data_IF_975775716540
#
_entry.id   IF_975775716540
#
_cell.length_a   1.000
_cell.length_b   1.000
_cell.length_c   1.000
_cell.angle_alpha   90.00
_cell.angle_beta   90.00
_cell.angle_gamma   90.00
#
_symmetry.space_group_name_H-M   'P 1'
#
loop_
_entity.id
_entity.type
_entity.pdbx_description
1 polymer ?
#
# COMPACT_ATOMS: atom_id res chain seq x y z
N UNK A 1 40.02 22.27 6.95
CA UNK A 1 39.56 22.09 6.51
C UNK A 1 38.99 21.72 5.92
N UNK A 2 38.50 21.70 5.61
CA UNK A 2 36.86 20.32 5.45
C UNK A 2 36.65 20.98 4.06
N UNK A 3 37.28 21.02 2.57
CA UNK A 3 36.28 20.79 2.19
C UNK A 3 35.12 20.10 1.48
N UNK A 4 35.78 18.68 1.80
CA UNK A 4 34.48 17.90 1.63
C UNK A 4 33.11 18.64 2.68
N UNK A 5 33.57 18.84 3.73
CA UNK A 5 32.22 19.50 4.76
C UNK A 5 31.24 20.37 3.63
N UNK A 6 32.31 21.45 3.41
CA UNK A 6 31.96 22.55 2.79
C UNK A 6 31.09 21.83 1.17
N UNK A 7 31.33 21.10 0.39
CA UNK A 7 31.21 20.56 -0.41
C UNK A 7 29.43 19.72 0.15
N UNK A 8 29.50 19.07 1.16
CA UNK A 8 28.35 18.76 1.44
C UNK A 8 27.13 19.14 2.01
N UNK A 9 27.29 20.71 2.34
CA UNK A 9 26.90 21.36 2.98
C UNK A 9 25.96 22.03 1.40
N UNK A 10 26.36 21.62 0.73
CA UNK A 10 25.57 22.52 -0.88
C UNK A 10 24.82 21.21 -1.46
N UNK A 11 24.22 20.38 -0.11
CA UNK A 11 23.44 19.07 -1.39
C UNK A 11 22.15 20.25 -0.52
N UNK A 12 21.10 20.00 -1.38
CA UNK A 12 19.82 20.45 -1.23
C UNK A 12 18.82 19.19 -1.09
N UNK A 13 18.34 19.01 0.59
CA UNK A 13 17.26 17.32 0.43
C UNK A 13 16.28 17.68 -0.38
N UNK A 14 16.08 16.42 -1.07
CA UNK A 14 14.85 15.87 -1.85
C UNK A 14 14.41 14.73 -1.18
N UNK A 15 13.16 14.58 -0.66
CA UNK A 15 12.21 13.38 -0.67
C UNK A 15 12.36 12.76 -1.78
N UNK A 16 12.55 11.13 -1.47
CA UNK A 16 12.84 10.64 -3.02
C UNK A 16 11.65 9.51 -2.92
N UNK A 17 11.07 8.99 -1.95
CA UNK A 17 10.06 8.40 -1.55
C UNK A 17 9.21 8.22 -0.48
N UNK A 18 7.61 8.23 -0.68
CA UNK A 18 6.66 8.10 0.36
C UNK A 18 6.73 6.45 0.93
N UNK A 19 6.15 6.01 1.67
CA UNK A 19 5.66 4.55 2.34
C UNK A 19 4.04 5.25 3.39
N UNK A 20 3.45 4.07 2.71
CA UNK A 20 2.41 3.65 3.84
C UNK A 20 2.51 3.18 5.14
N UNK A 21 2.09 3.13 6.19
CA UNK A 21 2.76 2.07 7.52
C UNK A 21 1.14 1.17 7.34
N UNK A 22 1.32 0.32 7.67
CA UNK A 22 0.06 -0.62 7.51
C UNK A 22 0.30 -1.48 8.82
N UNK A 23 -0.98 -2.15 10.13
CA UNK A 23 -0.41 -2.42 11.33
C UNK A 23 -1.17 -3.82 10.98
N UNK A 24 -0.63 -5.20 11.24
CA UNK A 24 -1.02 -6.30 10.80
C UNK A 24 -0.41 -7.02 11.71
N UNK A 25 -1.33 -8.01 11.98
CA UNK A 25 -1.21 -9.44 12.86
C UNK A 25 -0.23 -10.73 12.80
N UNK A 26 -0.32 -10.79 11.97
CA UNK A 26 0.79 -11.44 11.31
C UNK A 26 1.99 -11.09 10.31
N UNK A 27 2.94 -10.84 10.19
CA UNK A 27 4.21 -10.41 9.06
C UNK A 27 4.08 -11.37 8.25
N UNK A 28 4.26 -12.66 8.01
CA UNK A 28 4.42 -13.88 7.63
C UNK A 28 3.15 -13.85 6.34
N UNK A 29 1.97 -13.89 6.88
CA UNK A 29 0.54 -14.09 6.38
C UNK A 29 0.77 -12.53 5.58
N UNK A 30 1.21 -11.32 5.96
CA UNK A 30 0.39 -10.21 5.44
C UNK A 30 1.64 -10.10 4.10
N UNK A 31 2.83 -10.44 4.24
CA UNK A 31 4.15 -10.76 3.28
C UNK A 31 2.97 -11.35 2.08
N UNK A 32 3.04 -12.72 2.12
CA UNK A 32 2.24 -13.96 1.53
C UNK A 32 1.05 -12.96 0.72
N UNK A 33 0.16 -12.10 1.43
CA UNK A 33 -0.89 -11.58 0.52
C UNK A 33 -0.61 -10.85 -0.03
N UNK A 34 0.56 -10.44 -0.03
CA UNK A 34 1.17 -8.31 -0.78
C UNK A 34 1.88 -9.11 -1.90
N UNK A 35 2.09 -10.46 -1.99
CA UNK A 35 3.37 -11.14 -2.96
C UNK A 35 2.50 -11.83 -3.89
N UNK A 36 1.56 -12.43 -2.94
CA UNK A 36 0.90 -13.68 -4.04
C UNK A 36 -0.70 -12.82 -4.80
N UNK A 37 -0.84 -12.12 -4.10
CA UNK A 37 -2.41 -11.61 -4.64
C UNK A 37 -1.99 -9.96 -4.87
N UNK A 38 -1.54 -9.71 -4.44
CA UNK A 38 -1.30 -7.99 -4.84
C UNK A 38 -0.37 -7.81 -5.92
N UNK A 39 1.03 -8.98 -6.17
CA UNK A 39 1.95 -8.46 -7.21
C UNK A 39 2.60 -7.90 -7.00
N UNK A 40 2.64 -7.56 -5.53
CA UNK A 40 4.52 -6.82 -4.47
C UNK A 40 5.44 -7.81 -4.54
N UNK A 41 6.79 -7.41 -4.38
CA UNK A 41 7.75 -7.82 -3.70
C UNK A 41 8.43 -7.12 -2.67
N UNK A 42 8.95 -8.52 -1.77
CA UNK A 42 9.04 -8.37 -0.81
C UNK A 42 11.01 -7.66 -0.66
N UNK A 43 10.50 -6.87 0.13
CA UNK A 43 12.04 -5.71 -0.04
C UNK A 43 12.67 -6.41 1.10
N UNK A 44 12.06 -6.55 2.85
CA UNK A 44 12.62 -7.28 3.37
C UNK A 44 11.76 -7.67 4.83
N UNK A 45 12.02 -8.35 5.46
CA UNK A 45 11.57 -8.91 7.10
C UNK A 45 12.50 -8.76 7.99
N UNK A 46 12.17 -8.39 8.82
CA UNK A 46 12.99 -8.36 10.20
C UNK A 46 12.38 -8.40 11.32
N UNK A 47 13.37 -9.44 12.45
CA UNK A 47 13.56 -9.82 13.67
C UNK A 47 12.54 -11.50 13.93
N UNK A 48 12.86 -11.80 14.69
CA UNK A 48 12.34 -13.12 15.48
C UNK A 48 11.89 -13.33 16.75
N UNK A 49 10.88 -13.09 16.47
CA UNK A 49 9.99 -13.54 15.47
C UNK A 49 9.58 -12.39 14.57
N UNK A 50 9.33 -12.47 13.11
CA UNK A 50 9.08 -11.02 12.15
C UNK A 50 8.19 -9.88 13.10
N UNK A 51 8.68 -8.53 12.90
CA UNK A 51 7.69 -7.43 13.02
C UNK A 51 8.06 -6.70 12.46
N UNK A 52 8.39 -6.57 11.34
CA UNK A 52 8.60 -5.31 10.60
C UNK A 52 8.57 -5.85 9.05
N UNK A 53 8.25 -5.43 7.92
CA UNK A 53 8.25 -5.90 6.90
C UNK A 53 8.31 -4.89 5.85
N UNK A 54 8.76 -4.99 4.61
CA UNK A 54 8.53 -4.30 3.34
C UNK A 54 8.35 -4.58 2.29
N UNK A 55 7.15 -4.52 1.14
CA UNK A 55 6.88 -5.07 0.39
C UNK A 55 6.49 -3.54 -0.64
N UNK A 56 6.90 -3.68 -2.01
CA UNK A 56 6.87 -2.87 -2.66
C UNK A 56 6.85 -3.72 -3.97
N UNK A 57 5.32 -2.65 -4.55
CA UNK A 57 5.28 -2.75 -6.38
C UNK A 57 5.40 -1.47 -6.97
N UNK A 58 6.45 -1.65 -8.35
CA UNK A 58 6.43 -0.08 -8.92
C UNK A 58 7.09 0.85 -7.29
N UNK A 59 6.30 1.78 -7.47
CA UNK A 59 6.27 3.29 -6.92
C UNK A 59 5.97 3.09 -5.42
N UNK A 60 5.04 2.43 -5.66
CA UNK A 60 4.12 1.59 -4.16
C UNK A 60 4.83 1.09 -3.23
N UNK A 61 4.89 1.62 -1.91
CA UNK A 61 6.13 0.65 -1.31
C UNK A 61 5.44 1.02 0.13
N UNK A 62 5.14 -0.15 0.82
CA UNK A 62 3.94 -0.43 2.28
C UNK A 62 5.10 -1.08 3.02
N UNK A 63 4.97 -0.19 4.43
CA UNK A 63 5.64 -0.98 5.32
C UNK A 63 4.72 -1.58 6.35
N UNK A 64 4.68 -2.99 6.34
CA UNK A 64 4.16 -3.63 7.51
C UNK A 64 4.74 -4.12 9.10
N UNK A 65 3.79 -3.76 10.11
CA UNK A 65 4.41 -3.15 11.15
C UNK A 65 3.29 -4.19 12.24
N UNK A 66 4.25 -5.04 13.03
CA UNK A 66 3.36 -5.71 13.67
C UNK A 66 2.75 -5.03 14.88
N UNK A 67 1.17 -5.67 14.68
CA UNK A 67 0.50 -5.27 16.07
C UNK A 67 0.16 -6.30 16.38
N UNK A 68 -0.34 -6.74 18.24
CA UNK A 68 -0.90 -7.51 18.45
C UNK A 68 -2.22 -7.32 18.60
N UNK A 69 -3.17 -6.32 18.43
CA UNK A 69 -4.23 -5.52 18.76
C UNK A 69 -4.48 -4.43 17.18
N UNK A 70 -5.31 -4.17 17.22
CA UNK A 70 -6.41 -3.64 16.33
C UNK A 70 -5.96 -1.85 16.60
N UNK A 71 -4.85 -1.13 15.51
CA UNK A 71 -4.96 0.32 15.74
C UNK A 71 -6.11 1.09 15.57
N UNK A 72 -6.90 0.42 14.57
CA UNK A 72 -8.68 1.45 14.78
C UNK A 72 -9.60 0.52 14.48
N UNK A 73 -10.62 1.00 15.30
CA UNK A 73 -11.72 0.27 15.65
C UNK A 73 -12.43 -0.46 14.34
N UNK A 74 -12.83 -1.86 13.85
CA UNK A 74 -12.51 -2.12 12.53
C UNK A 74 -14.29 -1.72 11.75
N UNK A 75 -14.93 -2.24 12.88
CA UNK A 75 -16.30 -1.09 12.64
C UNK A 75 -16.29 0.25 12.14
N UNK A 76 -15.82 1.05 13.26
CA UNK A 76 -15.53 2.44 12.23
C UNK A 76 -15.09 2.74 11.33
N UNK A 77 -13.30 1.73 11.02
CA UNK A 77 -12.99 1.86 9.89
C UNK A 77 -13.92 1.66 8.78
N UNK A 78 -14.47 0.27 8.69
CA UNK A 78 -15.60 0.05 7.53
C UNK A 78 -16.82 0.56 7.66
N UNK A 79 -17.14 2.06 8.54
CA UNK A 79 -18.53 2.31 8.44
C UNK A 79 -18.18 3.74 7.54
N UNK A 80 -17.16 4.83 8.01
CA UNK A 80 -16.15 5.63 7.37
C UNK A 80 -15.34 5.40 6.47
N UNK A 81 -14.92 4.15 5.69
CA UNK A 81 -14.27 3.46 4.59
C UNK A 81 -12.57 4.71 4.99
N UNK A 82 -12.08 4.16 6.33
CA UNK A 82 -10.33 5.08 6.45
C UNK A 82 -9.36 4.13 6.17
N UNK A 83 -9.10 5.06 4.97
CA UNK A 83 -8.22 4.16 4.23
C UNK A 83 -6.61 4.28 4.76
N UNK A 84 -6.24 2.75 4.56
CA UNK A 84 -4.53 2.86 5.14
C UNK A 84 -3.85 3.31 3.90
N UNK A 85 -3.89 2.80 2.55
CA UNK A 85 -3.47 3.36 1.77
C UNK A 85 -4.11 4.20 0.56
N UNK A 86 -3.35 4.65 -0.17
CA UNK A 86 -3.72 5.33 -1.75
C UNK A 86 -3.06 5.27 -2.67
N UNK A 87 -3.24 3.96 -3.67
CA UNK A 87 -1.75 3.78 -4.58
C UNK A 87 -2.35 4.78 -6.24
N UNK A 88 -1.93 5.52 -6.89
CA UNK A 88 -2.76 5.87 -8.52
C UNK A 88 -1.90 5.19 -9.35
N UNK A 89 -2.66 5.10 -10.28
CA UNK A 89 -2.46 3.97 -11.76
C UNK A 89 -2.26 5.95 -12.61
N UNK A 90 -1.68 6.00 -13.92
CA UNK A 90 -1.84 6.99 -14.89
C UNK A 90 -2.53 7.26 -15.58
N UNK A 91 -3.54 5.63 -16.08
CA UNK A 91 -4.55 5.41 -16.99
C UNK A 91 -5.33 4.77 -16.80
N UNK A 92 -6.55 5.16 -17.34
CA UNK A 92 -7.73 3.93 -17.21
C UNK A 92 -7.42 2.82 -17.54
N UNK A 93 -6.40 2.84 -18.25
CA UNK A 93 -6.40 1.06 -19.04
C UNK A 93 -5.71 0.30 -17.93
N UNK A 94 -4.93 0.96 -17.34
CA UNK A 94 -3.94 0.33 -16.16
C UNK A 94 -5.07 0.12 -15.24
N UNK A 95 -5.90 0.93 -14.29
CA UNK A 95 -6.68 1.15 -13.47
C UNK A 95 -7.89 -0.30 -13.57
N UNK A 96 -7.88 -0.71 -14.75
CA UNK A 96 -9.11 -1.40 -15.38
C UNK A 96 -8.14 -2.61 -15.46
N UNK A 97 -7.11 -2.79 -15.46
CA UNK A 97 -6.33 -4.02 -15.80
C UNK A 97 -5.88 -4.55 -14.69
N UNK A 98 -5.69 -3.80 -14.01
CA UNK A 98 -5.26 -3.67 -12.52
C UNK A 98 -6.96 -4.51 -11.35
N UNK A 99 -7.63 -4.08 -11.36
CA UNK A 99 -8.61 -4.72 -11.20
C UNK A 99 -9.34 -5.97 -12.00
N UNK A 100 -8.80 -6.30 -12.99
CA UNK A 100 -9.22 -7.89 -13.39
C UNK A 100 -7.65 -8.89 -13.26
N UNK A 101 -6.71 -7.94 -12.66
CA UNK A 101 -5.84 -8.88 -12.20
C UNK A 101 -5.80 -9.78 -10.80
N UNK A 102 -6.31 -8.89 -9.94
CA UNK A 102 -6.41 -8.90 -8.35
C UNK A 102 -8.28 -9.61 -8.31
N UNK A 103 -8.96 -9.34 -9.11
CA UNK A 103 -10.28 -10.54 -9.62
C UNK A 103 -9.98 -11.85 -9.64
N UNK A 104 -9.02 -12.04 -10.51
CA UNK A 104 -7.99 -13.31 -11.04
C UNK A 104 -7.39 -14.07 -9.75
N UNK A 105 -7.07 -13.16 -8.94
CA UNK A 105 -6.01 -13.29 -7.91
C UNK A 105 -6.92 -14.17 -6.80
N UNK A 106 -8.64 -13.89 -6.68
CA UNK A 106 -9.38 -14.05 -5.41
C UNK A 106 -8.89 -12.95 -4.38
N UNK A 107 -9.02 -11.49 -4.85
CA UNK A 107 -8.39 -10.47 -3.54
C UNK A 107 -10.35 -9.83 -3.28
N UNK A 108 -10.14 -9.69 -2.28
CA UNK A 108 -11.77 -9.16 -1.25
C UNK A 108 -11.16 -8.18 -1.66
N UNK A 109 -12.51 -7.45 -2.39
CA UNK A 109 -13.09 -6.15 -2.51
C UNK A 109 -13.84 -5.66 -1.68
N UNK A 110 -13.42 -4.46 -0.81
CA UNK A 110 -14.45 -3.58 0.07
C UNK A 110 -15.04 -2.87 -0.94
N UNK A 111 -14.87 -2.61 -1.60
CA UNK A 111 -15.38 -1.39 -3.09
C UNK A 111 -15.21 -2.26 -4.43
N UNK A 112 -15.98 -2.66 -5.25
CA UNK A 112 -15.57 -3.08 -6.26
C UNK A 112 -15.64 -1.70 -7.44
N UNK A 113 -14.82 -1.57 -8.44
CA UNK A 113 -14.17 -0.68 -9.45
C UNK A 113 -15.76 -0.10 -9.74
N UNK A 114 -15.46 2.02 -9.78
CA UNK A 114 -16.83 2.31 -9.97
C UNK A 114 -15.94 3.96 -10.41
N UNK A 115 -17.01 4.42 -11.12
CA UNK A 115 -16.12 5.75 -11.10
C UNK A 115 -16.81 6.59 -10.05
N UNK A 116 -15.93 7.38 -9.79
CA UNK A 116 -16.29 8.16 -8.83
C UNK A 116 -16.70 10.07 -10.09
N UNK A 117 -17.29 10.84 -8.89
CA UNK A 117 -17.97 12.05 -9.27
C UNK A 117 -16.68 13.09 -10.06
N UNK A 118 -15.56 12.82 -9.13
CA UNK A 118 -14.42 13.43 -9.10
C UNK A 118 -13.69 12.99 -10.38
N UNK A 119 -14.08 12.11 -11.54
CA UNK A 119 -13.63 11.70 -12.45
C UNK A 119 -12.28 10.65 -12.49
N UNK A 120 -12.47 10.15 -11.67
CA UNK A 120 -11.68 9.04 -11.07
C UNK A 120 -12.62 7.36 -11.27
N UNK A 121 -11.62 6.18 -11.73
CA UNK A 121 -12.16 5.09 -11.42
C UNK A 121 -11.22 4.85 -10.10
N UNK A 122 -11.67 3.84 -9.49
CA UNK A 122 -11.56 3.35 -7.60
C UNK A 122 -11.95 2.30 -7.90
N UNK A 123 -10.97 1.62 -6.93
CA UNK A 123 -12.01 0.24 -5.98
C UNK A 123 -10.57 0.30 -4.86
N UNK A 124 -11.27 -0.94 -3.78
CA UNK A 124 -10.74 -0.62 -2.89
C UNK A 124 -10.41 -2.36 -2.25
N UNK A 125 -9.26 -2.76 -1.79
CA UNK A 125 -9.56 -3.79 -1.50
C UNK A 125 -9.02 -3.96 0.38
N UNK A 126 -9.56 -5.15 0.62
CA UNK A 126 -9.31 -5.52 2.03
C UNK A 126 -8.10 -6.48 1.74
N UNK A 127 -6.96 -6.20 2.81
CA UNK A 127 -6.05 -6.81 3.44
C UNK A 127 -6.48 -8.14 3.96
N UNK A 128 -5.82 -9.23 4.37
CA UNK A 128 -5.93 -10.00 5.61
C UNK A 128 -6.42 -9.47 7.50
N UNK A 129 -5.89 -8.23 7.87
CA UNK A 129 -6.00 -7.45 8.85
C UNK A 129 -7.24 -6.40 8.72
N UNK A 130 -7.87 -6.75 7.48
CA UNK A 130 -9.13 -5.47 7.45
C UNK A 130 -8.74 -3.86 7.09
N UNK A 131 -7.02 -3.91 6.65
CA UNK A 131 -6.81 -2.52 6.26
C UNK A 131 -7.21 -2.21 4.79
N UNK A 132 -7.61 -0.60 4.61
CA UNK A 132 -8.58 -1.05 3.18
C UNK A 132 -7.26 -0.22 2.57
N UNK A 133 -7.21 -0.38 1.10
CA UNK A 133 -6.26 0.02 -0.03
C UNK A 133 -7.05 0.59 -1.29
N UNK A 134 -6.77 1.70 -1.08
CA UNK A 134 -7.21 2.49 -2.47
C UNK A 134 -6.30 2.69 -3.17
N UNK A 135 -6.69 2.12 -5.07
CA UNK A 135 -6.16 2.13 -5.99
C UNK A 135 -7.43 2.93 -7.01
N UNK A 136 -6.47 4.00 -7.59
CA UNK A 136 -7.05 4.66 -8.19
C UNK A 136 -6.70 5.05 -9.26
N UNK A 137 -7.40 5.30 -10.95
CA UNK A 137 -6.73 6.05 -11.86
C UNK A 137 -7.86 7.14 -12.53
N UNK A 138 -7.27 7.52 -13.66
CA UNK A 138 -8.28 9.05 -14.44
C UNK A 138 -9.27 8.02 -15.33
N UNK A 139 -10.67 8.44 -15.43
CA UNK A 139 -11.70 7.41 -16.56
C UNK A 139 -11.19 7.56 -17.75
N UNK A 140 -10.50 8.62 -18.03
CA UNK A 140 -10.15 8.72 -19.56
C UNK A 140 -9.05 8.55 -20.04
#
# INVERSE_FOLDING_TARGET
>A
MMPEQAAKTQAKPVISATAAELFVSDIEASVAFFTGKLGFSKVFVYGEPPFYAQVKRDRGILNLKHMDEPVIDPALRDRESLLSADMGLDTHEEIEQLYLEFQAAGVDFFQPLRKEPWGANTFIVRDPDGNLLLFAGPTE
#
